data_IF_636813815497
#
_entry.id   IF_636813815497
#
_cell.length_a   1.000
_cell.length_b   1.000
_cell.length_c   1.000
_cell.angle_alpha   90.00
_cell.angle_beta   90.00
_cell.angle_gamma   90.00
#
_symmetry.space_group_name_H-M   'P 1'
#
loop_
_entity.id
_entity.type
_entity.pdbx_description
1 polymer ?
#
# COMPACT_ATOMS: atom_id res chain seq x y z
N UNK A 1 11.55 -25.14 -17.95
CA UNK A 1 12.64 -24.39 -17.30
C UNK A 1 12.99 -23.03 -18.05
N UNK A 2 13.28 -22.40 -17.05
CA UNK A 2 13.88 -20.48 -17.26
C UNK A 2 14.88 -20.75 -16.08
N UNK A 3 15.90 -20.64 -16.47
CA UNK A 3 17.44 -20.32 -15.87
C UNK A 3 17.18 -18.78 -15.24
N UNK A 4 16.92 -18.93 -13.85
CA UNK A 4 18.10 -18.58 -13.06
C UNK A 4 19.00 -17.85 -12.69
N UNK A 5 19.42 -17.18 -13.74
CA UNK A 5 20.71 -15.61 -13.35
C UNK A 5 20.29 -14.34 -13.33
N UNK A 6 19.18 -14.01 -13.72
CA UNK A 6 18.82 -12.46 -13.50
C UNK A 6 19.07 -11.66 -12.13
N UNK A 7 18.61 -11.95 -11.05
CA UNK A 7 18.70 -12.02 -9.52
C UNK A 7 18.93 -12.76 -8.59
N UNK A 8 20.26 -13.01 -8.35
CA UNK A 8 20.99 -14.17 -7.70
C UNK A 8 20.84 -13.50 -6.17
N UNK A 9 19.46 -13.17 -5.44
CA UNK A 9 19.94 -13.33 -3.58
C UNK A 9 18.53 -12.64 -3.28
N UNK A 10 17.61 -11.70 -3.71
CA UNK A 10 17.15 -11.11 -3.41
C UNK A 10 15.71 -11.89 -3.12
N UNK A 11 15.10 -11.62 -1.77
CA UNK A 11 13.91 -12.36 -1.50
C UNK A 11 13.45 -10.90 -0.46
N UNK A 12 12.31 -10.80 -1.15
CA UNK A 12 11.34 -9.67 -0.33
C UNK A 12 11.10 -10.48 1.30
N UNK A 13 11.68 -9.89 2.14
CA UNK A 13 11.29 -10.35 3.40
C UNK A 13 9.94 -9.74 4.06
N UNK A 14 8.28 -9.74 3.75
CA UNK A 14 7.20 -9.53 4.46
C UNK A 14 7.13 -10.20 5.81
N UNK A 15 7.86 -9.12 6.78
CA UNK A 15 8.04 -8.81 8.25
C UNK A 15 6.67 -8.49 8.55
N UNK A 16 5.64 -9.21 8.83
CA UNK A 16 4.61 -8.69 9.72
C UNK A 16 4.79 -7.99 11.37
N UNK A 17 4.45 -6.73 11.09
CA UNK A 17 4.54 -5.86 12.57
C UNK A 17 4.67 -6.36 13.73
N UNK A 18 5.99 -6.72 14.63
CA UNK A 18 5.92 -7.51 15.76
C UNK A 18 4.79 -7.16 16.74
N UNK A 19 4.01 -5.22 16.77
CA UNK A 19 3.16 -5.20 17.30
C UNK A 19 2.06 -5.37 16.89
N UNK A 20 1.37 -5.99 15.74
CA UNK A 20 0.37 -6.31 15.20
C UNK A 20 0.28 -7.64 15.76
N UNK A 21 1.63 -8.59 15.80
CA UNK A 21 1.29 -9.68 16.05
C UNK A 21 0.79 -10.01 17.62
N UNK A 22 1.80 -9.48 18.12
CA UNK A 22 1.43 -9.43 19.86
C UNK A 22 0.06 -8.85 20.10
N UNK A 23 -0.89 -8.02 19.40
CA UNK A 23 -2.12 -7.73 19.47
C UNK A 23 -2.95 -8.70 19.14
N UNK A 24 -2.44 -9.76 18.09
CA UNK A 24 -3.42 -10.85 17.80
C UNK A 24 -3.06 -12.01 18.47
N UNK A 25 -1.85 -12.15 19.30
CA UNK A 25 -1.68 -13.05 20.23
C UNK A 25 -2.49 -12.44 21.18
N UNK A 26 -3.03 -11.40 21.85
CA UNK A 26 -3.71 -11.04 23.04
C UNK A 26 -5.28 -11.17 22.45
N UNK A 27 -5.47 -10.68 21.71
CA UNK A 27 -7.09 -10.90 20.93
C UNK A 27 -7.49 -12.44 20.85
N UNK A 28 -6.61 -13.29 20.70
CA UNK A 28 -6.19 -14.88 20.49
C UNK A 28 -6.96 -14.95 21.68
N UNK A 29 -5.90 -15.06 22.32
CA UNK A 29 -6.51 -15.38 23.98
C UNK A 29 -7.40 -15.17 24.88
N UNK A 30 -8.17 -13.66 24.30
CA UNK A 30 -9.31 -13.37 24.82
C UNK A 30 -10.31 -14.06 24.22
N UNK A 31 -10.51 -14.11 22.75
CA UNK A 31 -11.33 -14.99 22.51
C UNK A 31 -11.55 -16.16 22.89
N UNK A 32 -10.48 -17.31 22.85
CA UNK A 32 -10.68 -18.15 23.94
C UNK A 32 -10.63 -18.55 24.78
N UNK A 33 -10.26 -17.24 25.84
CA UNK A 33 -11.28 -17.67 26.92
C UNK A 33 -11.83 -17.01 27.42
N UNK A 34 -12.97 -16.48 26.22
CA UNK A 34 -14.38 -16.46 26.42
C UNK A 34 -15.29 -17.42 25.69
N UNK A 35 -14.59 -17.84 25.16
CA UNK A 35 -15.18 -18.96 24.64
C UNK A 35 -15.11 -20.37 25.57
N UNK A 36 -13.93 -20.58 26.58
CA UNK A 36 -14.04 -21.49 27.51
C UNK A 36 -15.42 -21.64 28.35
N UNK A 37 -15.17 -19.98 29.30
CA UNK A 37 -15.62 -19.37 30.23
C UNK A 37 -17.23 -19.94 29.38
N UNK A 38 -17.74 -19.39 28.12
CA UNK A 38 -18.94 -19.58 27.69
C UNK A 38 -19.61 -21.18 27.79
N UNK A 39 -18.75 -22.23 27.13
CA UNK A 39 -18.71 -23.27 27.20
C UNK A 39 -19.40 -23.99 28.64
N UNK A 40 -18.18 -23.28 29.42
CA UNK A 40 -18.42 -23.86 30.81
C UNK A 40 -19.77 -23.56 31.81
N UNK A 41 -20.44 -22.47 31.31
CA UNK A 41 -21.42 -21.36 31.74
C UNK A 41 -22.69 -22.54 31.06
N UNK A 42 -22.87 -23.28 29.76
CA UNK A 42 -23.27 -24.49 29.14
C UNK A 42 -23.59 -25.41 29.82
N UNK A 43 -22.13 -25.63 30.24
CA UNK A 43 -22.17 -26.85 31.02
C UNK A 43 -23.14 -26.88 32.44
N UNK A 44 -22.74 -25.65 33.26
CA UNK A 44 -23.69 -25.23 34.54
C UNK A 44 -24.96 -25.63 34.03
N UNK A 45 -25.64 -24.74 33.27
CA UNK A 45 -27.00 -24.72 32.54
C UNK A 45 -27.72 -25.97 32.36
N UNK A 46 -26.30 -26.75 31.81
CA UNK A 46 -27.33 -28.48 31.59
C UNK A 46 -26.95 -29.34 32.64
N UNK A 47 -26.33 -28.92 33.19
CA UNK A 47 -26.25 -29.80 34.93
C UNK A 47 -27.57 -29.01 36.05
N UNK A 48 -27.50 -27.39 36.09
CA UNK A 48 -28.76 -27.22 36.52
C UNK A 48 -30.33 -27.76 36.55
N UNK A 49 -30.32 -27.99 35.28
CA UNK A 49 -31.48 -28.41 34.60
C UNK A 49 -32.26 -27.35 33.55
N UNK A 50 -31.71 -26.36 33.83
CA UNK A 50 -32.06 -25.14 33.23
C UNK A 50 -32.40 -25.62 31.26
N UNK A 51 -31.02 -26.01 30.58
CA UNK A 51 -31.28 -26.13 29.16
C UNK A 51 -31.23 -27.97 29.17
N UNK A 52 -32.12 -28.28 28.59
CA UNK A 52 -32.36 -29.62 28.31
C UNK A 52 -32.80 -29.67 26.93
N UNK A 53 -32.43 -31.54 26.44
CA UNK A 53 -32.34 -31.59 24.67
C UNK A 53 -31.36 -31.21 23.74
N UNK A 54 -30.75 -32.10 23.57
CA UNK A 54 -29.53 -31.58 22.45
C UNK A 54 -30.00 -30.89 21.46
N UNK A 55 -31.12 -30.35 20.97
CA UNK A 55 -31.27 -29.61 19.92
C UNK A 55 -31.51 -28.16 20.67
N UNK A 56 -31.60 -28.12 21.87
CA UNK A 56 -31.37 -26.77 22.36
C UNK A 56 -30.33 -25.98 22.96
N UNK A 57 -29.52 -26.92 23.61
CA UNK A 57 -28.01 -27.16 24.24
C UNK A 57 -27.59 -26.93 22.42
N UNK A 58 -27.37 -27.83 21.43
CA UNK A 58 -26.42 -27.02 20.08
C UNK A 58 -26.93 -26.31 19.88
N UNK A 59 -27.86 -25.45 20.24
CA UNK A 59 -28.58 -24.26 19.36
C UNK A 59 -27.89 -22.66 20.53
N UNK A 60 -27.76 -23.16 21.74
CA UNK A 60 -26.99 -22.49 22.83
C UNK A 60 -25.30 -22.55 22.24
N UNK A 61 -24.71 -23.83 22.23
CA UNK A 61 -23.40 -23.98 21.60
C UNK A 61 -22.95 -22.89 20.26
N UNK A 62 -24.00 -22.87 19.48
CA UNK A 62 -23.72 -22.20 18.42
C UNK A 62 -23.55 -20.81 18.57
N UNK A 63 -24.23 -20.38 19.23
CA UNK A 63 -24.79 -18.69 19.68
C UNK A 63 -23.35 -18.04 20.43
N UNK A 64 -23.66 -19.14 21.43
CA UNK A 64 -22.12 -18.81 22.60
C UNK A 64 -20.87 -19.25 22.35
N UNK A 65 -20.47 -19.96 22.23
CA UNK A 65 -19.47 -20.66 21.69
C UNK A 65 -19.18 -20.22 20.04
N UNK A 66 -19.75 -20.65 18.70
CA UNK A 66 -19.44 -20.42 17.52
C UNK A 66 -19.22 -19.03 17.33
N UNK A 67 -20.21 -17.90 17.99
CA UNK A 67 -20.34 -16.88 16.91
C UNK A 67 -18.99 -15.78 17.38
N UNK A 68 -17.74 -16.46 18.01
CA UNK A 68 -16.59 -15.67 18.56
C UNK A 68 -15.46 -16.48 17.54
N UNK A 69 -16.11 -17.07 16.06
CA UNK A 69 -15.08 -17.30 14.88
C UNK A 69 -14.00 -18.56 15.69
N UNK A 70 -13.96 -18.97 16.84
CA UNK A 70 -13.11 -19.83 17.44
C UNK A 70 -13.66 -21.13 17.25
N UNK A 71 -14.89 -21.36 17.02
CA UNK A 71 -14.94 -23.05 16.74
C UNK A 71 -14.68 -24.15 16.69
N UNK A 72 -13.73 -23.77 15.46
CA UNK A 72 -12.85 -24.73 14.49
C UNK A 72 -11.79 -25.48 15.63
N UNK A 73 -11.71 -25.04 16.99
CA UNK A 73 -10.62 -24.93 18.43
C UNK A 73 -10.97 -26.00 18.96
N UNK A 74 -12.44 -26.08 19.25
CA UNK A 74 -13.02 -26.67 20.21
C UNK A 74 -13.93 -27.86 19.79
N UNK A 75 -13.58 -29.12 20.56
CA UNK A 75 -14.50 -30.45 20.05
C UNK A 75 -15.19 -30.66 20.90
N UNK A 76 -16.48 -30.57 20.28
CA UNK A 76 -17.91 -30.36 21.58
C UNK A 76 -18.66 -31.44 21.54
N UNK A 77 -19.38 -32.39 21.82
CA UNK A 77 -19.87 -33.79 22.45
C UNK A 77 -21.25 -32.78 22.50
N UNK A 78 -22.17 -33.56 22.44
CA UNK A 78 -23.94 -32.89 22.60
C UNK A 78 -24.27 -33.89 22.86
N UNK A 79 -25.21 -34.52 23.81
CA UNK A 79 -25.99 -35.57 24.47
C UNK A 79 -27.29 -34.57 24.72
N UNK A 80 -28.64 -35.64 25.27
CA UNK A 80 -29.95 -34.92 25.31
C UNK A 80 -30.09 -34.31 26.79
N UNK A 81 -28.89 -34.69 27.20
CA UNK A 81 -28.72 -34.63 28.62
C UNK A 81 -26.91 -33.62 29.35
N UNK A 82 -26.19 -33.45 28.47
CA UNK A 82 -24.95 -33.60 28.62
C UNK A 82 -24.48 -32.50 27.54
N UNK A 83 -23.29 -32.01 28.12
CA UNK A 83 -22.22 -31.41 27.15
C UNK A 83 -21.12 -31.73 27.37
N UNK A 84 -20.03 -32.08 26.65
CA UNK A 84 -18.41 -32.46 26.97
C UNK A 84 -17.50 -31.61 25.85
N UNK A 85 -16.96 -30.74 26.52
CA UNK A 85 -15.86 -29.89 25.27
C UNK A 85 -14.40 -30.61 25.61
N UNK A 86 -13.29 -30.24 24.52
CA UNK A 86 -12.32 -30.20 24.67
C UNK A 86 -11.31 -29.37 23.91
N UNK A 87 -10.74 -29.07 23.78
CA UNK A 87 -9.16 -27.69 23.37
C UNK A 87 -8.30 -28.83 22.08
N UNK A 88 -8.75 -28.23 21.32
CA UNK A 88 -7.58 -29.34 20.03
C UNK A 88 -6.22 -28.14 19.95
N UNK A 89 -5.40 -28.56 20.84
CA UNK A 89 -4.07 -27.83 21.26
C UNK A 89 -3.16 -27.73 20.15
N UNK A 90 -2.95 -28.67 18.93
CA UNK A 90 -2.74 -28.94 17.48
C UNK A 90 -2.51 -27.33 16.56
N UNK A 91 -4.21 -26.80 16.66
CA UNK A 91 -3.76 -25.88 15.70
C UNK A 91 -3.67 -24.18 15.75
N UNK A 92 -2.87 -24.21 16.93
CA UNK A 92 -2.08 -22.77 17.53
C UNK A 92 -0.80 -22.91 16.66
N UNK A 93 -0.29 -24.20 16.13
CA UNK A 93 1.32 -23.88 15.91
C UNK A 93 1.00 -23.19 14.27
N UNK A 94 -0.39 -23.57 13.32
CA UNK A 94 -0.70 -23.49 12.29
C UNK A 94 -0.50 -21.72 12.21
N UNK A 95 -1.48 -21.67 13.47
CA UNK A 95 -1.96 -20.30 13.06
C UNK A 95 -0.49 -18.84 13.35
N UNK A 96 0.36 -19.68 14.44
CA UNK A 96 1.02 -19.56 14.89
C UNK A 96 3.00 -19.14 13.94
N UNK A 97 2.32 -20.25 13.19
CA UNK A 97 3.06 -20.30 11.62
C UNK A 97 2.72 -18.93 10.67
N UNK A 98 1.15 -18.61 10.54
CA UNK A 98 0.94 -17.59 9.72
C UNK A 98 1.27 -16.21 10.19
N UNK A 99 1.65 -16.14 11.54
CA UNK A 99 2.43 -14.93 12.01
C UNK A 99 3.79 -14.86 11.83
N UNK A 100 4.25 -16.27 11.64
CA UNK A 100 6.04 -16.04 11.02
C UNK A 100 6.28 -14.81 9.34
N UNK A 101 7.31 -14.73 9.99
CA UNK A 101 7.58 -13.92 8.19
C UNK A 101 7.39 -15.01 7.11
N UNK A 102 7.59 -14.95 5.65
CA UNK A 102 7.83 -15.81 5.03
C UNK A 102 8.06 -15.29 3.10
N UNK A 103 9.41 -15.86 2.96
CA UNK A 103 9.76 -15.33 1.63
C UNK A 103 8.89 -15.96 0.46
N UNK A 104 8.35 -14.85 -0.47
CA UNK A 104 7.43 -15.25 -1.41
C UNK A 104 8.73 -14.28 -2.86
N UNK A 105 8.42 -15.67 -3.97
CA UNK A 105 9.01 -15.20 -5.04
C UNK A 105 7.98 -14.30 -5.69
N UNK A 106 8.68 -13.33 -6.15
CA UNK A 106 8.08 -12.41 -6.64
C UNK A 106 8.69 -11.88 -8.08
N UNK A 107 8.11 -11.86 -9.13
CA UNK A 107 8.18 -11.99 -10.57
C UNK A 107 7.77 -10.56 -10.67
N UNK A 108 9.06 -9.72 -10.88
CA UNK A 108 8.55 -8.19 -11.44
C UNK A 108 9.33 -7.94 -12.40
N UNK A 109 8.54 -8.19 -13.44
CA UNK A 109 8.80 -7.65 -14.72
C UNK A 109 9.32 -6.02 -14.87
N UNK A 110 11.12 -5.82 -15.45
CA UNK A 110 11.51 -5.19 -15.17
C UNK A 110 10.97 -3.62 -16.74
N UNK A 111 10.80 -2.56 -16.09
CA UNK A 111 10.28 -1.66 -16.58
C UNK A 111 11.50 -0.99 -17.63
N UNK A 112 10.79 -0.41 -18.67
CA UNK A 112 11.94 0.10 -19.69
C UNK A 112 12.52 1.33 -19.00
N UNK A 113 13.93 1.68 -19.45
CA UNK A 113 14.57 2.96 -18.76
C UNK A 113 14.54 4.00 -19.20
N UNK A 114 14.53 4.87 -18.18
CA UNK A 114 13.85 6.58 -18.62
C UNK A 114 15.29 6.95 -19.01
N UNK A 115 15.85 6.15 -19.93
CA UNK A 115 17.13 7.34 -20.64
C UNK A 115 17.10 7.54 -22.16
N UNK A 116 15.60 7.27 -23.17
CA UNK A 116 16.01 7.66 -24.50
C UNK A 116 14.96 8.81 -24.76
N UNK A 117 13.98 9.43 -23.90
CA UNK A 117 13.09 10.20 -24.59
C UNK A 117 14.00 12.17 -24.63
N UNK A 118 15.09 11.92 -24.50
CA UNK A 118 15.79 13.23 -25.07
C UNK A 118 17.20 13.31 -25.99
N UNK A 119 16.49 12.19 -26.91
CA UNK A 119 17.33 12.55 -27.97
C UNK A 119 16.38 13.02 -29.69
N UNK A 120 15.58 13.43 -28.80
CA UNK A 120 14.34 13.84 -29.91
C UNK A 120 14.11 14.96 -30.33
N UNK A 121 14.51 15.76 -30.04
CA UNK A 121 14.60 17.16 -30.04
C UNK A 121 15.93 18.36 -30.45
N UNK A 122 16.30 17.90 -31.56
CA UNK A 122 17.21 19.04 -32.00
C UNK A 122 17.38 19.09 -33.88
N UNK A 123 16.69 17.54 -34.21
CA UNK A 123 16.46 17.28 -35.85
C UNK A 123 15.07 17.95 -36.38
N UNK A 124 14.32 19.12 -36.66
CA UNK A 124 13.93 19.69 -37.57
C UNK A 124 14.04 20.91 -37.97
N UNK A 125 14.79 21.42 -38.85
CA UNK A 125 14.78 22.69 -39.22
C UNK A 125 15.42 22.20 -40.55
N UNK A 126 15.10 22.72 -41.88
CA UNK A 126 15.81 23.09 -43.27
C UNK A 126 16.09 22.13 -44.27
N UNK A 127 15.07 21.64 -44.60
CA UNK A 127 15.38 21.70 -46.38
C UNK A 127 14.86 22.73 -47.19
N UNK A 128 15.91 23.30 -48.05
CA UNK A 128 15.30 24.11 -49.42
C UNK A 128 16.47 24.27 -50.16
N UNK A 129 16.50 24.07 -51.43
CA UNK A 129 17.50 23.83 -52.33
C UNK A 129 18.39 24.51 -53.11
N UNK A 130 19.79 24.65 -52.59
CA UNK A 130 21.01 25.44 -53.55
C UNK A 130 20.60 26.30 -54.91
N UNK A 131 21.18 27.15 -54.61
CA UNK A 131 21.81 28.20 -55.10
C UNK A 131 23.28 29.18 -55.11
N UNK A 132 24.21 28.89 -55.93
CA UNK A 132 24.77 29.59 -56.51
C UNK A 132 25.83 30.58 -55.31
N UNK A 133 27.13 30.17 -55.23
CA UNK A 133 28.26 31.10 -55.39
C UNK A 133 29.47 31.76 -54.40
N UNK A 134 30.36 30.63 -54.44
CA UNK A 134 31.77 31.44 -54.55
C UNK A 134 32.07 32.37 -53.19
N UNK A 135 33.00 31.97 -51.91
CA UNK A 135 33.89 32.53 -52.19
C UNK A 135 35.15 31.85 -51.62
N UNK A 136 36.29 31.66 -51.27
CA UNK A 136 37.11 30.82 -50.12
C UNK A 136 37.09 32.18 -49.08
N UNK A 137 37.68 31.15 -47.78
CA UNK A 137 38.56 31.39 -46.57
C UNK A 137 39.10 30.39 -46.38
N UNK A 138 40.55 30.31 -46.02
CA UNK A 138 41.02 29.52 -45.62
C UNK A 138 41.35 29.49 -43.87
N UNK A 139 40.49 28.83 -42.77
CA UNK A 139 41.06 29.02 -41.42
C UNK A 139 42.03 27.89 -41.25
N UNK A 140 42.89 28.46 -40.45
CA UNK A 140 44.11 27.36 -40.18
C UNK A 140 43.92 26.84 -38.82
N UNK A 141 43.95 25.46 -38.39
CA UNK A 141 44.40 24.48 -37.61
C UNK A 141 45.56 25.07 -36.79
N UNK A 142 45.25 25.68 -35.70
CA UNK A 142 46.52 25.23 -34.78
C UNK A 142 45.84 24.49 -33.26
N UNK A 143 46.34 23.32 -33.47
CA UNK A 143 46.51 22.53 -32.05
C UNK A 143 47.52 22.46 -31.44
N UNK A 144 47.15 22.13 -29.57
CA UNK A 144 48.14 21.39 -28.62
C UNK A 144 48.26 23.00 -28.04
N UNK A 145 47.54 22.95 -26.65
CA UNK A 145 48.17 22.04 -25.80
C UNK A 145 47.06 21.67 -24.30
N UNK A 146 47.31 20.13 -23.80
CA UNK A 146 47.11 20.01 -22.29
C UNK A 146 47.47 20.52 -21.42
N UNK A 147 46.66 21.31 -20.52
CA UNK A 147 47.11 20.89 -18.86
C UNK A 147 46.04 20.31 -17.84
N UNK A 148 46.48 19.50 -17.53
CA UNK A 148 45.01 18.28 -16.65
C UNK A 148 45.59 18.89 -15.50
N UNK A 149 44.29 19.99 -14.92
CA UNK A 149 44.16 19.87 -13.35
C UNK A 149 43.34 19.54 -12.72
N UNK A 150 43.70 18.15 -12.06
CA UNK A 150 43.03 17.52 -11.12
C UNK A 150 42.20 18.03 -10.29
N UNK A 151 41.27 18.60 -10.49
CA UNK A 151 40.54 19.64 -9.40
C UNK A 151 39.82 18.31 -8.33
N UNK A 152 40.62 17.60 -7.73
CA UNK A 152 39.80 16.66 -6.69
C UNK A 152 38.65 18.06 -5.51
N UNK A 153 37.99 17.82 -6.01
CA UNK A 153 36.89 18.59 -5.22
C UNK A 153 36.01 17.92 -3.94
N UNK A 154 36.77 18.07 -3.04
CA UNK A 154 36.31 17.08 -1.80
C UNK A 154 35.21 17.67 -1.38
N UNK A 155 34.36 15.80 -1.52
CA UNK A 155 32.72 16.18 -1.22
C UNK A 155 32.59 15.89 0.33
N UNK A 156 32.45 17.84 0.51
CA UNK A 156 32.24 17.60 2.03
C UNK A 156 30.45 17.61 2.03
N UNK A 157 30.15 16.80 2.60
CA UNK A 157 28.76 16.25 3.12
C UNK A 157 28.12 17.82 3.48
N UNK A 158 28.02 19.12 3.19
CA UNK A 158 26.69 19.47 3.58
C UNK A 158 25.29 18.84 2.88
N UNK A 159 24.78 18.25 3.84
CA UNK A 159 23.33 17.83 3.61
C UNK A 159 22.58 19.11 2.75
N UNK A 160 22.58 19.73 1.77
CA UNK A 160 21.85 20.47 1.13
C UNK A 160 20.57 19.85 1.61
N UNK A 161 19.43 20.78 2.40
CA UNK A 161 18.09 20.92 2.28
C UNK A 161 18.00 20.68 0.85
N UNK A 162 17.43 19.72 0.65
CA UNK A 162 16.82 19.68 -1.10
C UNK A 162 15.82 20.63 -1.24
N UNK A 163 15.36 21.45 -1.87
CA UNK A 163 13.96 22.65 -2.25
C UNK A 163 13.65 22.16 -2.87
N UNK A 164 13.64 20.96 -3.60
CA UNK A 164 12.86 19.83 -4.91
C UNK A 164 13.07 18.65 -5.48
N UNK A 165 12.63 17.45 -5.77
CA UNK A 165 12.60 16.41 -5.93
C UNK A 165 12.00 15.65 -6.67
N UNK A 166 12.14 14.84 -6.56
CA UNK A 166 10.77 13.33 -6.89
C UNK A 166 10.87 12.07 -6.06
N UNK A 167 9.97 11.30 -6.26
CA UNK A 167 10.03 10.05 -5.63
C UNK A 167 8.44 8.85 -5.98
N UNK A 168 8.89 7.79 -6.27
CA UNK A 168 8.04 6.92 -6.31
C UNK A 168 7.30 6.35 -5.19
N UNK A 169 5.91 5.86 -4.56
CA UNK A 169 5.48 5.37 -3.60
C UNK A 169 4.71 4.61 -4.16
N UNK A 170 4.72 3.23 -3.39
CA UNK A 170 3.65 2.26 -3.77
C UNK A 170 2.66 2.29 -2.24
N UNK A 171 1.36 2.32 -2.17
CA UNK A 171 0.30 2.62 -0.97
C UNK A 171 -0.28 1.28 -1.62
N UNK A 172 -0.78 0.77 -0.19
CA UNK A 172 -1.61 -0.57 0.11
C UNK A 172 -2.79 -0.99 0.78
N UNK A 173 -3.91 -0.85 0.96
CA UNK A 173 -5.05 -0.85 1.58
C UNK A 173 -6.27 -1.58 1.45
N UNK A 174 -6.50 -1.93 2.44
CA UNK A 174 -8.03 -2.54 2.64
C UNK A 174 -9.09 -1.35 2.70
N UNK A 175 -10.35 -1.67 2.00
CA UNK A 175 -10.88 -0.65 1.99
C UNK A 175 -12.86 -0.88 2.59
N UNK A 176 -12.90 0.14 3.49
CA UNK A 176 -14.38 0.05 3.70
C UNK A 176 -14.69 0.84 3.43
N UNK A 177 -15.92 0.49 2.46
CA UNK A 177 -17.18 1.61 1.57
C UNK A 177 -18.40 1.68 2.07
N UNK A 178 -18.41 2.55 2.06
CA UNK A 178 -20.73 2.54 2.13
C UNK A 178 -21.31 3.00 0.78
N UNK A 179 -21.74 2.42 0.01
CA UNK A 179 -22.41 3.26 -1.20
C UNK A 179 -23.67 3.26 -1.03
N UNK A 180 -24.25 4.34 -1.00
CA UNK A 180 -25.88 4.45 -1.17
C UNK A 180 -26.49 4.75 -2.80
N UNK A 181 -27.25 4.38 -2.98
CA UNK A 181 -28.19 4.51 -4.54
C UNK A 181 -29.17 5.75 -4.14
N UNK A 182 -29.38 6.98 -4.86
CA UNK A 182 -30.35 8.25 -5.07
C UNK A 182 -30.63 8.64 -6.35
N UNK A 183 -31.82 9.49 -6.01
CA UNK A 183 -32.24 9.74 -7.57
C UNK A 183 -31.10 10.14 -8.33
N UNK A 184 -30.18 10.79 -8.13
CA UNK A 184 -29.33 11.24 -8.80
C UNK A 184 -27.68 10.27 -8.90
N UNK A 185 -27.60 9.06 -8.83
CA UNK A 185 -26.91 7.72 -9.27
C UNK A 185 -26.77 7.19 -7.83
N UNK A 186 -25.08 7.01 -7.60
CA UNK A 186 -24.55 6.20 -6.16
C UNK A 186 -23.74 7.18 -5.85
N UNK A 187 -23.46 7.20 -4.37
CA UNK A 187 -22.44 8.26 -3.34
C UNK A 187 -21.94 6.82 -3.33
N UNK A 188 -20.54 6.96 -2.98
CA UNK A 188 -19.87 5.90 -2.11
C UNK A 188 -18.77 7.05 -1.10
N UNK A 189 -18.77 6.23 0.22
CA UNK A 189 -18.13 7.04 1.17
C UNK A 189 -17.59 5.69 1.88
N UNK A 190 -16.37 6.81 2.26
CA UNK A 190 -15.47 5.24 3.43
C UNK A 190 -14.28 5.60 3.81
N UNK A 191 -13.52 4.72 4.28
CA UNK A 191 -12.01 4.97 4.45
C UNK A 191 -11.44 4.20 3.45
N UNK A 192 -9.65 4.35 3.58
CA UNK A 192 -9.02 3.54 3.09
C UNK A 192 -7.67 3.12 4.33
N UNK A 193 -7.48 2.51 4.78
CA UNK A 193 -6.40 2.08 5.79
C UNK A 193 -5.20 1.04 5.28
N UNK A 194 -3.90 1.75 5.22
CA UNK A 194 -3.22 0.55 4.42
C UNK A 194 -1.66 1.27 4.79
N UNK A 195 -0.58 0.55 4.38
CA UNK A 195 0.72 1.18 4.45
C UNK A 195 1.20 1.94 3.24
N UNK A 196 2.59 3.30 3.30
CA UNK A 196 2.89 3.13 2.08
C UNK A 196 4.26 3.33 2.40
N UNK A 197 4.95 3.23 0.92
CA UNK A 197 6.63 2.73 0.86
C UNK A 197 6.76 3.53 -0.20
N UNK A 198 7.98 4.20 -0.07
CA UNK A 198 8.66 4.82 -1.03
C UNK A 198 9.79 4.29 -1.49
N UNK A 199 9.10 3.83 -2.61
CA UNK A 199 9.75 3.12 -3.56
C UNK A 199 10.91 3.17 -4.05
N UNK A 200 11.07 4.53 -4.61
CA UNK A 200 12.33 5.08 -5.47
C UNK A 200 12.42 6.80 -4.79
N UNK A 201 13.70 7.63 -4.76
CA UNK A 201 13.77 9.02 -4.25
C UNK A 201 15.20 9.60 -4.59
N UNK A 202 14.67 10.75 -5.13
CA UNK A 202 15.93 11.54 -5.55
C UNK A 202 16.46 11.94 -4.25
N UNK A 203 15.89 12.08 -3.01
CA UNK A 203 16.77 12.44 -1.78
C UNK A 203 15.47 13.13 -0.62
N UNK A 204 15.72 13.22 0.53
CA UNK A 204 15.31 13.88 1.31
C UNK A 204 14.29 14.83 1.39
N UNK A 205 13.07 15.10 1.64
CA UNK A 205 12.35 14.44 2.98
C UNK A 205 12.31 12.85 2.62
N UNK A 206 12.14 13.00 1.78
CA UNK A 206 11.50 11.13 1.14
C UNK A 206 12.95 10.06 0.64
N UNK A 207 13.18 9.31 1.60
CA UNK A 207 13.60 8.20 1.49
C UNK A 207 13.77 7.03 1.05
N UNK A 208 14.50 6.70 0.18
CA UNK A 208 13.90 5.17 -0.10
C UNK A 208 14.05 4.80 0.83
N UNK A 209 13.03 3.00 0.60
CA UNK A 209 12.38 1.95 1.33
C UNK A 209 11.79 3.10 2.78
N UNK A 210 11.13 3.99 3.10
CA UNK A 210 10.71 4.74 4.06
C UNK A 210 9.21 4.00 4.27
N UNK A 211 8.89 3.19 5.31
CA UNK A 211 7.69 2.94 5.27
C UNK A 211 6.73 3.89 5.93
N UNK A 212 5.43 3.77 5.82
CA UNK A 212 4.72 4.61 6.40
C UNK A 212 3.08 4.17 7.04
N UNK A 213 2.45 4.02 7.55
CA UNK A 213 0.91 4.34 7.71
C UNK A 213 -0.03 5.01 6.86
N UNK A 214 -0.63 4.79 5.75
CA UNK A 214 -1.75 5.86 5.02
C UNK A 214 -2.93 5.67 5.63
N UNK A 215 -4.06 6.80 5.94
CA UNK A 215 -5.39 6.73 6.27
C UNK A 215 -5.98 7.86 5.54
N UNK A 216 -7.04 7.00 4.25
CA UNK A 216 -7.42 8.27 3.48
C UNK A 216 -9.09 8.20 3.61
N UNK A 217 -9.76 9.35 3.90
CA UNK A 217 -11.30 9.55 3.85
C UNK A 217 -11.74 9.93 2.19
N UNK A 218 -12.43 8.75 1.57
CA UNK A 218 -12.64 8.97 0.30
C UNK A 218 -13.93 9.28 0.05
N UNK A 219 -14.58 10.27 -1.01
CA UNK A 219 -15.84 10.87 -1.10
C UNK A 219 -15.82 10.44 -2.68
N UNK A 220 -16.61 9.46 -3.22
CA UNK A 220 -17.19 9.18 -4.60
C UNK A 220 -18.28 9.12 -5.02
N UNK A 221 -18.66 10.01 -6.26
CA UNK A 221 -19.81 9.84 -7.08
C UNK A 221 -19.62 9.17 -8.38
N UNK A 222 -20.58 8.54 -8.74
CA UNK A 222 -20.94 7.36 -9.95
C UNK A 222 -21.28 8.79 -10.58
N UNK A 223 -21.12 8.26 -11.78
CA UNK A 223 -21.46 9.83 -12.90
C UNK A 223 -22.30 9.12 -13.82
N UNK A 224 -21.82 8.47 -14.76
CA UNK A 224 -22.69 7.12 -15.66
C UNK A 224 -21.38 5.99 -15.81
N UNK A 225 -22.16 4.76 -16.22
CA UNK A 225 -21.47 3.55 -16.98
C UNK A 225 -20.50 3.21 -15.41
N UNK A 226 -20.47 3.23 -14.94
CA UNK A 226 -19.51 2.79 -13.27
C UNK A 226 -18.31 4.14 -13.33
N UNK A 227 -18.36 4.58 -13.72
CA UNK A 227 -17.28 5.70 -14.16
C UNK A 227 -17.03 6.58 -12.86
N UNK A 228 -16.35 6.83 -11.68
CA UNK A 228 -16.40 7.91 -10.95
C UNK A 228 -15.90 9.14 -10.96
N UNK A 229 -16.41 10.33 -10.54
CA UNK A 229 -15.41 11.50 -9.95
C UNK A 229 -15.50 11.10 -8.37
N UNK A 230 -14.34 11.00 -7.56
CA UNK A 230 -13.78 10.23 -6.55
C UNK A 230 -12.74 11.43 -5.92
N UNK A 231 -12.99 11.75 -4.55
CA UNK A 231 -11.94 12.76 -3.97
C UNK A 231 -11.60 11.92 -2.31
N UNK A 232 -10.43 12.27 -2.35
CA UNK A 232 -9.84 11.30 -1.19
C UNK A 232 -8.68 12.41 -0.59
N UNK A 233 -9.10 12.72 0.96
CA UNK A 233 -7.92 13.50 1.83
C UNK A 233 -7.54 12.91 2.53
N UNK A 234 -5.85 12.36 2.39
CA UNK A 234 -5.22 10.81 3.18
C UNK A 234 -4.43 11.79 3.66
N UNK A 235 -3.69 10.95 4.81
CA UNK A 235 -2.53 11.03 5.73
C UNK A 235 -1.69 10.17 5.78
N UNK A 236 -0.57 10.12 5.66
CA UNK A 236 0.75 9.56 5.76
C UNK A 236 1.56 9.53 6.92
N UNK A 237 1.14 8.89 7.47
CA UNK A 237 2.20 8.94 8.86
C UNK A 237 3.56 8.30 8.57
N UNK A 238 4.47 8.80 9.20
CA UNK A 238 6.00 7.74 8.83
C UNK A 238 6.12 7.57 9.96
N UNK A 239 7.47 6.55 10.05
CA UNK A 239 7.74 6.02 11.51
C UNK A 239 8.76 6.96 12.58
N UNK A 240 8.69 8.02 11.68
CA UNK A 240 9.32 8.96 12.93
C UNK A 240 8.01 10.00 13.71
N UNK A 241 6.74 9.72 13.06
CA UNK A 241 5.46 10.15 13.43
C UNK A 241 5.20 11.36 12.97
N UNK A 242 6.19 12.35 11.69
CA UNK A 242 5.35 13.13 10.92
C UNK A 242 4.64 12.76 9.63
N UNK A 243 3.67 13.54 9.81
CA UNK A 243 2.44 13.52 8.95
C UNK A 243 2.75 14.15 7.43
N UNK A 244 2.19 13.40 6.39
CA UNK A 244 2.46 14.03 4.86
C UNK A 244 0.58 14.20 4.57
N UNK A 245 0.32 15.00 3.74
CA UNK A 245 -1.12 15.25 3.48
C UNK A 245 -1.31 15.48 2.19
N UNK A 246 -1.84 14.73 1.60
CA UNK A 246 -2.28 14.40 0.32
C UNK A 246 -3.96 14.82 -0.48
N UNK A 247 -3.96 15.18 -1.01
CA UNK A 247 -5.41 15.05 -1.89
C UNK A 247 -5.67 14.40 -2.74
N UNK A 248 -6.14 13.24 -3.14
CA UNK A 248 -5.96 12.55 -4.36
C UNK A 248 -7.43 12.91 -4.73
N UNK A 249 -7.31 12.97 -6.27
CA UNK A 249 -8.65 13.55 -7.45
C UNK A 249 -8.52 12.41 -8.20
N UNK A 250 -9.42 11.81 -9.09
CA UNK A 250 -9.81 11.39 -9.95
C UNK A 250 -11.02 10.99 -10.56
N UNK A 251 -11.35 11.16 -11.97
CA UNK A 251 -12.36 11.18 -12.18
C UNK A 251 -12.34 10.23 -13.88
N UNK A 252 -11.67 9.07 -13.39
CA UNK A 252 -11.37 8.06 -14.45
C UNK A 252 -11.36 6.82 -14.00
N UNK A 253 -11.66 5.58 -14.60
CA UNK A 253 -11.84 4.28 -14.29
C UNK A 253 -12.88 3.90 -13.06
N UNK A 254 -13.29 2.85 -12.18
CA UNK A 254 -14.16 2.21 -11.09
C UNK A 254 -13.93 1.98 -10.00
N UNK A 255 -14.47 1.48 -9.03
CA UNK A 255 -14.33 0.86 -8.20
C UNK A 255 -14.25 -0.42 -7.89
N UNK A 256 -14.52 -1.24 -8.84
CA UNK A 256 -14.44 -2.95 -8.54
C UNK A 256 -13.79 -3.76 -8.60
N UNK A 257 -13.33 -4.84 -7.69
CA UNK A 257 -12.63 -5.42 -7.87
C UNK A 257 -12.13 -6.12 -9.77
N UNK A 258 -10.88 -5.70 -9.89
CA UNK A 258 -10.53 -5.90 -11.35
C UNK A 258 -10.08 -4.76 -11.98
N UNK A 259 -11.20 -4.04 -11.56
CA UNK A 259 -11.28 -2.76 -12.36
C UNK A 259 -9.84 -1.77 -11.56
N UNK A 260 -9.72 -0.56 -12.02
CA UNK A 260 -8.45 0.64 -11.44
C UNK A 260 -9.18 2.16 -12.59
N UNK A 261 -7.82 3.06 -12.25
CA UNK A 261 -7.77 3.84 -12.83
C UNK A 261 -6.91 5.04 -12.89
N UNK A 262 -7.08 5.82 -13.28
CA UNK A 262 -5.30 7.14 -13.02
C UNK A 262 -5.53 8.12 -12.57
N UNK A 263 -5.14 8.90 -11.53
CA UNK A 263 -5.51 9.99 -10.91
C UNK A 263 -4.12 10.99 -10.69
N UNK A 264 -4.58 12.04 -9.94
CA UNK A 264 -3.72 12.22 -8.69
C UNK A 264 -3.91 13.19 -7.59
N UNK A 265 -2.57 12.56 -6.59
CA UNK A 265 -2.27 13.31 -5.74
C UNK A 265 -2.10 14.36 -5.86
N UNK A 266 -2.16 15.75 -4.94
CA UNK A 266 -1.78 16.54 -4.51
C UNK A 266 -0.95 16.67 -2.84
N UNK A 267 0.10 17.13 -3.16
CA UNK A 267 0.66 17.19 -1.60
C UNK A 267 0.17 18.43 -1.46
N UNK A 268 -0.20 18.69 0.23
CA UNK A 268 -0.64 19.89 0.95
C UNK A 268 0.04 19.93 2.04
N UNK A 269 1.33 19.83 2.03
CA UNK A 269 2.37 20.01 3.45
C UNK A 269 1.83 19.11 3.86
N UNK A 270 2.40 19.28 5.10
CA UNK A 270 2.47 18.07 6.61
C UNK A 270 2.79 18.65 8.09
N UNK A 271 3.50 18.18 8.77
CA UNK A 271 4.25 17.88 9.86
C UNK A 271 5.56 17.79 10.16
N UNK A 272 6.63 18.30 10.90
CA UNK A 272 7.68 18.00 10.96
C UNK A 272 8.49 18.08 9.62
N UNK A 273 9.35 17.26 9.47
CA UNK A 273 9.85 17.16 7.65
C UNK A 273 9.22 17.53 6.49
N UNK A 274 8.01 17.19 6.59
CA UNK A 274 6.92 17.50 5.46
C UNK A 274 6.55 18.71 5.24
N UNK A 275 6.69 19.67 6.73
CA UNK A 275 6.11 21.25 6.30
C UNK A 275 6.75 21.76 5.28
N UNK A 276 5.76 22.92 4.22
CA UNK A 276 6.30 23.61 3.60
C UNK A 276 6.35 22.68 2.37
N UNK A 277 6.49 21.40 2.33
CA UNK A 277 5.99 20.18 1.06
C UNK A 277 5.16 20.40 -0.07
N UNK A 278 5.04 20.87 -1.34
CA UNK A 278 3.80 20.98 -1.81
C UNK A 278 4.46 20.03 -3.59
N UNK A 279 3.37 19.66 -4.06
CA UNK A 279 3.61 18.76 -4.86
C UNK A 279 2.60 18.11 -5.66
N UNK A 280 2.81 17.39 -6.90
CA UNK A 280 1.83 16.41 -7.73
C UNK A 280 2.22 15.10 -7.72
N UNK A 281 1.34 14.17 -7.72
CA UNK A 281 1.39 12.28 -7.85
C UNK A 281 0.57 12.08 -8.68
N UNK A 282 0.39 12.06 -10.34
CA UNK A 282 0.23 11.18 -10.73
C UNK A 282 0.19 9.68 -10.37
N UNK A 283 -0.91 8.85 -10.33
CA UNK A 283 -1.15 7.80 -9.88
C UNK A 283 -1.57 6.80 -10.55
N UNK A 284 -1.55 4.95 -10.73
CA UNK A 284 -2.10 3.88 -11.27
C UNK A 284 -2.85 3.23 -10.42
N UNK A 285 -4.43 3.47 -10.16
CA UNK A 285 -5.11 2.20 -8.89
C UNK A 285 -5.31 1.35 -9.39
N UNK A 286 -5.50 0.12 -8.49
CA UNK A 286 -5.98 -1.21 -9.08
C UNK A 286 -6.45 -1.67 -7.91
N UNK A 287 -8.13 -1.74 -8.26
CA UNK A 287 -8.64 -3.00 -7.52
C UNK A 287 -8.96 -3.76 -6.90
N UNK A 288 -8.10 -4.93 -6.09
CA UNK A 288 -8.27 -6.07 -6.14
C UNK A 288 -8.96 -6.75 -5.43
N UNK A 289 -9.32 -8.22 -5.28
CA UNK A 289 -10.32 -9.03 -4.59
C UNK A 289 -9.90 -8.82 -2.83
N UNK A 290 -10.91 -9.54 -1.99
CA UNK A 290 -10.71 -9.33 -0.80
C UNK A 290 -10.70 -7.18 -0.38
N UNK A 291 -11.36 -6.71 -0.43
CA UNK A 291 -11.48 -5.64 -0.15
C UNK A 291 -10.04 -4.87 -0.40
N UNK A 292 -9.12 -5.26 -0.79
CA UNK A 292 -7.52 -4.76 -1.59
C UNK A 292 -7.67 -3.62 -2.21
N UNK A 293 -6.73 -2.73 -2.09
CA UNK A 293 -6.44 -1.60 -3.41
C UNK A 293 -4.71 -1.51 -3.43
N UNK A 294 -4.51 -1.17 -4.60
CA UNK A 294 -2.89 -1.02 -4.55
C UNK A 294 -2.82 0.36 -5.40
N UNK A 295 -2.12 1.25 -5.07
CA UNK A 295 -1.34 2.22 -5.62
C UNK A 295 -0.33 2.60 -6.20
N UNK A 296 0.30 2.94 -7.38
CA UNK A 296 1.39 3.68 -7.25
C UNK A 296 1.58 4.97 -7.79
N UNK A 297 1.98 5.75 -7.24
CA UNK A 297 2.24 7.08 -7.48
C UNK A 297 3.55 7.71 -8.00
N UNK A 298 3.53 8.53 -8.49
CA UNK A 298 4.99 9.20 -8.98
C UNK A 298 5.01 10.33 -8.90
N UNK A 299 5.77 11.05 -8.06
CA UNK A 299 5.64 11.74 -7.23
C UNK A 299 6.71 13.12 -7.78
N UNK A 300 6.57 14.39 -7.73
CA UNK A 300 7.25 15.11 -7.72
C UNK A 300 7.47 16.55 -6.69
N UNK A 301 7.85 17.12 -5.98
CA UNK A 301 7.54 17.86 -4.76
C UNK A 301 8.89 18.68 -4.64
N UNK A 302 8.21 20.28 -4.20
CA UNK A 302 8.89 21.30 -3.86
C UNK A 302 8.82 21.82 -2.51
N UNK A 303 9.49 22.79 -1.97
CA UNK A 303 9.39 23.40 -0.71
C UNK A 303 8.96 24.83 -1.19
N UNK A 304 7.48 25.04 -0.86
CA UNK A 304 7.21 26.55 -0.74
C UNK A 304 6.80 27.77 0.45
N UNK A 305 8.23 28.10 0.38
CA UNK A 305 8.15 28.59 1.97
C UNK A 305 7.52 29.61 2.06
#
# INVERSE_FOLDING_TARGET
MIGGSDFPGERLMACLDPRLREERARKRKSLHQAAEEALEAIVASVRSGRLKGREAIDRRVGRDANCRKVGNHFEIDVTDDGVSWSRQQGRTGDEMRRDRCRQFPVAVRPAPEIGSALHGVHERAKWIPDSRGRRDMKIKLVAATALAVSMQLVSQGASYAQDAGAFRMLQSYVRDYTTLSYAGGKVTGGILAGTNTIIESSGPPFVQDQAGLVRCFVRARTVQDSAVSLEASCTVTDVDGDELYLLARRDDGDTEAGGGGTGAFRIEGGTGKYVDVSGNCPYDTQYLPDNLVVTIGTCTWERTP
#
